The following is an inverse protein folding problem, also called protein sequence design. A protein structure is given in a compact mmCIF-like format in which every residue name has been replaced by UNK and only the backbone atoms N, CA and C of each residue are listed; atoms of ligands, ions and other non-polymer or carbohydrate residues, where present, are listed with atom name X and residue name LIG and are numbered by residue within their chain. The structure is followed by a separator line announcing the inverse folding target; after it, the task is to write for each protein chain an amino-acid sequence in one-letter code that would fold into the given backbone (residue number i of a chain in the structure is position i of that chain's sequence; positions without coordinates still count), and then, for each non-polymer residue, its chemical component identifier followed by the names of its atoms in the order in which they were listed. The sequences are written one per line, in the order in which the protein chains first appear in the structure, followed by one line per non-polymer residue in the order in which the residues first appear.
data_IF_051521212801
#
_entry.id   IF_051521212801
#
_cell.length_a   1.000
_cell.length_b   1.000
_cell.length_c   1.000
_cell.angle_alpha   90.00
_cell.angle_beta   90.00
_cell.angle_gamma   90.00
#
_symmetry.space_group_name_H-M   'P 1'
#
loop_
_entity.id
_entity.type
_entity.pdbx_description
1 polymer ?
#
# COMPACT_ATOMS: atom_id res chain seq x y z
N UNK A 1 32.36 3.87 -26.74
CA UNK A 1 32.13 2.79 -27.57
C UNK A 1 31.41 1.60 -26.73
N UNK A 2 30.52 0.67 -26.80
CA UNK A 2 30.74 -0.53 -25.69
C UNK A 2 29.20 -1.24 -26.74
N UNK A 3 29.73 -1.63 -28.14
CA UNK A 3 28.05 -2.35 -28.51
C UNK A 3 28.12 -3.70 -28.02
N UNK A 4 27.45 -3.89 -27.42
CA UNK A 4 27.27 -5.41 -26.25
C UNK A 4 26.31 -6.07 -26.98
N UNK A 5 26.07 -6.67 -28.19
CA UNK A 5 24.96 -7.58 -28.70
C UNK A 5 24.66 -8.55 -28.28
N UNK A 6 23.25 -8.64 -27.76
CA UNK A 6 22.91 -9.91 -27.06
C UNK A 6 22.82 -10.83 -28.28
N UNK A 7 23.43 -12.16 -28.26
CA UNK A 7 23.48 -13.01 -28.88
C UNK A 7 22.24 -13.90 -29.06
N UNK A 8 21.73 -14.18 -30.65
CA UNK A 8 20.52 -14.34 -30.94
C UNK A 8 19.93 -15.32 -30.64
N UNK A 9 20.79 -16.32 -30.21
CA UNK A 9 20.56 -17.54 -29.29
C UNK A 9 19.59 -17.33 -28.30
N UNK A 10 20.26 -16.13 -27.51
CA UNK A 10 19.05 -16.23 -26.41
C UNK A 10 17.60 -15.57 -26.39
N UNK A 11 17.35 -15.03 -27.59
CA UNK A 11 15.60 -14.87 -27.97
C UNK A 11 15.09 -15.96 -28.35
N UNK A 12 15.66 -17.00 -28.86
CA UNK A 12 14.75 -18.22 -29.36
C UNK A 12 14.86 -19.66 -28.34
N UNK A 13 15.42 -19.08 -26.98
CA UNK A 13 15.53 -19.76 -26.12
C UNK A 13 14.30 -18.96 -25.35
N UNK A 14 13.67 -17.85 -24.90
CA UNK A 14 13.10 -17.49 -24.33
C UNK A 14 11.72 -17.61 -24.98
N UNK A 15 11.35 -17.70 -26.30
CA UNK A 15 10.12 -17.60 -26.80
C UNK A 15 9.74 -19.53 -26.97
N UNK A 16 11.04 -19.86 -26.82
CA UNK A 16 10.67 -21.80 -26.88
C UNK A 16 9.98 -21.57 -25.31
N UNK A 17 10.36 -21.14 -24.24
CA UNK A 17 10.29 -21.29 -23.23
C UNK A 17 8.57 -21.06 -22.93
N UNK A 18 8.45 -19.71 -23.47
CA UNK A 18 7.02 -18.99 -23.06
C UNK A 18 6.21 -19.83 -23.83
N UNK A 19 6.60 -20.90 -24.81
CA UNK A 19 5.45 -21.48 -25.69
C UNK A 19 5.53 -23.05 -24.89
N UNK A 20 6.10 -23.37 -24.23
CA UNK A 20 6.16 -24.60 -23.46
C UNK A 20 5.03 -24.22 -22.17
N UNK A 21 5.47 -23.29 -21.58
CA UNK A 21 4.43 -22.91 -20.43
C UNK A 21 3.11 -22.09 -20.70
N UNK A 22 3.02 -21.82 -22.54
CA UNK A 22 1.29 -21.92 -22.72
C UNK A 22 0.90 -22.87 -23.02
N UNK A 23 1.63 -23.76 -23.13
CA UNK A 23 0.94 -25.62 -23.64
C UNK A 23 0.62 -26.18 -22.52
N UNK A 24 1.66 -26.04 -21.48
CA UNK A 24 1.38 -26.53 -20.19
C UNK A 24 0.50 -25.93 -19.24
N UNK A 25 -0.12 -24.78 -19.65
CA UNK A 25 -0.93 -24.18 -18.93
C UNK A 25 -2.44 -24.78 -19.70
N UNK A 26 -2.42 -24.66 -21.06
CA UNK A 26 -3.33 -25.15 -21.67
C UNK A 26 -3.89 -27.15 -21.80
N UNK A 27 -3.02 -27.33 -21.24
CA UNK A 27 -3.22 -29.05 -21.16
C UNK A 27 -3.67 -29.25 -19.72
N UNK A 28 -3.10 -28.64 -18.31
CA UNK A 28 -3.50 -28.65 -17.11
C UNK A 28 -4.29 -27.12 -16.88
N UNK A 29 -5.75 -27.27 -17.16
CA UNK A 29 -6.52 -26.40 -16.70
C UNK A 29 -6.42 -26.62 -15.04
N UNK A 30 -5.91 -25.87 -14.14
CA UNK A 30 -6.06 -25.69 -12.66
C UNK A 30 -7.48 -26.31 -12.22
N UNK A 31 -7.76 -27.04 -11.77
CA UNK A 31 -9.27 -27.39 -11.07
C UNK A 31 -9.87 -26.32 -10.70
N UNK A 32 -11.11 -26.07 -10.81
CA UNK A 32 -12.20 -24.84 -10.65
C UNK A 32 -12.26 -25.09 -9.33
N UNK A 33 -11.55 -25.04 -8.30
CA UNK A 33 -12.35 -25.19 -6.81
C UNK A 33 -11.28 -24.03 -6.15
N UNK A 34 -10.75 -23.09 -7.06
CA UNK A 34 -10.14 -21.77 -6.17
C UNK A 34 -11.52 -20.95 -5.91
N UNK A 35 -12.00 -21.10 -4.90
CA UNK A 35 -12.88 -19.53 -4.47
C UNK A 35 -12.33 -18.50 -4.55
N UNK A 36 -12.57 -17.63 -5.94
CA UNK A 36 -12.46 -16.29 -6.29
C UNK A 36 -11.72 -15.74 -4.82
N UNK A 37 -10.42 -14.95 -4.98
CA UNK A 37 -10.18 -14.69 -3.97
C UNK A 37 -10.91 -12.89 -3.68
N UNK A 38 -11.06 -12.82 -2.73
CA UNK A 38 -11.85 -11.48 -1.91
C UNK A 38 -10.96 -10.23 -2.12
N UNK A 39 -11.26 -9.23 -2.51
CA UNK A 39 -10.54 -7.54 -2.76
C UNK A 39 -9.79 -7.45 -1.20
N UNK A 40 -10.17 -8.20 0.30
CA UNK A 40 -9.80 -7.75 1.20
C UNK A 40 -8.05 -9.15 1.46
N UNK A 41 -8.39 -10.08 0.46
CA UNK A 41 -7.11 -10.57 0.76
C UNK A 41 -6.26 -10.18 -0.44
N UNK A 42 -6.84 -10.33 -1.87
CA UNK A 42 -5.84 -9.17 -2.72
C UNK A 42 -5.08 -7.68 -1.94
N UNK A 43 -5.99 -7.25 -1.10
CA UNK A 43 -5.26 -5.92 -0.41
C UNK A 43 -4.47 -6.45 0.85
N UNK A 44 -4.12 -7.68 1.43
CA UNK A 44 -3.70 -8.02 2.41
C UNK A 44 -2.05 -8.57 1.68
N UNK A 45 -2.13 -9.32 0.33
CA UNK A 45 -1.45 -9.89 -0.46
C UNK A 45 -0.41 -8.81 -1.10
N UNK A 46 -0.97 -7.74 -1.30
CA UNK A 46 0.12 -6.85 -2.13
C UNK A 46 0.35 -5.86 -0.86
N UNK A 47 0.14 -5.62 0.22
CA UNK A 47 0.88 -4.61 1.34
C UNK A 47 2.06 -5.70 1.85
N UNK A 48 1.74 -6.85 1.90
CA UNK A 48 3.29 -7.79 2.49
C UNK A 48 4.09 -7.94 0.83
N UNK A 49 3.81 -8.08 -0.41
CA UNK A 49 4.45 -7.92 -1.33
C UNK A 49 4.95 -6.34 -1.44
N UNK A 50 4.90 -5.68 -0.63
CA UNK A 50 5.45 -3.87 -0.51
C UNK A 50 6.57 -4.23 0.89
N UNK A 51 6.61 -4.78 1.12
CA UNK A 51 6.93 -5.31 2.73
C UNK A 51 6.42 -4.87 4.06
N UNK A 52 5.32 -4.62 3.94
CA UNK A 52 4.58 -4.17 5.09
C UNK A 52 4.62 -5.49 6.14
N UNK A 53 4.79 -5.89 7.54
CA UNK A 53 4.32 -6.66 8.23
C UNK A 53 3.88 -6.51 9.32
N UNK A 54 3.35 -5.21 9.61
CA UNK A 54 2.04 -5.13 10.80
C UNK A 54 1.03 -4.35 10.22
N UNK A 55 -0.10 -4.23 10.96
CA UNK A 55 -1.23 -3.65 10.88
C UNK A 55 -1.74 -2.97 12.13
N UNK A 56 -1.83 -1.72 13.11
CA UNK A 56 -1.97 -1.47 13.63
C UNK A 56 -3.60 -0.60 13.46
N UNK A 57 -3.99 -1.28 14.17
CA UNK A 57 -5.90 -0.97 14.43
C UNK A 57 -6.67 -1.52 15.50
N UNK A 58 -7.57 -1.16 15.74
CA UNK A 58 -8.45 -1.60 16.36
C UNK A 58 -9.62 -2.52 15.41
N UNK A 59 -10.35 -3.72 15.93
CA UNK A 59 -11.40 -4.17 15.32
C UNK A 59 -12.71 -3.32 14.91
N UNK A 60 -12.93 -3.71 14.20
CA UNK A 60 -14.65 -2.72 13.97
C UNK A 60 -15.18 -3.85 12.69
N UNK A 61 -16.12 -3.56 12.76
CA UNK A 61 -17.19 -4.55 11.33
C UNK A 61 -16.96 -4.29 10.32
N UNK A 62 -16.85 -3.28 9.56
CA UNK A 62 -16.38 -3.17 8.56
C UNK A 62 -15.12 -3.46 7.82
N UNK A 63 -14.04 -3.96 9.26
CA UNK A 63 -13.18 -4.33 8.73
C UNK A 63 -12.58 -5.88 8.83
N UNK A 64 -13.96 -6.87 8.91
CA UNK A 64 -14.17 -7.83 9.44
C UNK A 64 -13.30 -8.78 8.52
N UNK A 65 -13.60 -8.53 6.99
CA UNK A 65 -12.73 -8.77 5.88
C UNK A 65 -11.68 -8.84 5.71
N UNK A 66 -11.09 -7.38 6.19
CA UNK A 66 -9.13 -7.43 5.97
C UNK A 66 -8.87 -8.21 7.33
N UNK A 67 -9.38 -8.60 8.37
CA UNK A 67 -8.64 -8.93 9.44
C UNK A 67 -8.81 -10.37 9.32
N UNK A 68 -9.68 -11.18 8.37
CA UNK A 68 -10.13 -12.33 8.43
C UNK A 68 -9.32 -12.80 7.12
N UNK A 69 -8.74 -11.92 6.30
CA UNK A 69 -7.78 -11.58 5.35
C UNK A 69 -6.25 -12.11 5.61
N UNK A 70 -6.13 -10.96 6.83
CA UNK A 70 -4.67 -11.36 7.93
C UNK A 70 -4.52 -12.46 8.71
N UNK A 71 -5.69 -12.77 9.06
CA UNK A 71 -5.51 -14.35 9.78
C UNK A 71 -5.05 -15.07 8.71
N UNK A 72 -5.48 -15.46 7.94
CA UNK A 72 -5.36 -16.24 6.29
C UNK A 72 -3.93 -16.42 5.65
N UNK A 73 -3.25 -14.61 5.64
CA UNK A 73 -2.53 -14.38 4.55
C UNK A 73 -0.88 -15.02 5.63
N UNK A 74 -1.05 -14.95 7.01
CA UNK A 74 0.51 -15.49 7.96
C UNK A 74 1.44 -14.03 7.60
N UNK A 75 1.95 -13.47 6.84
CA UNK A 75 2.84 -12.61 6.54
C UNK A 75 2.58 -11.52 7.42
N UNK A 76 1.73 -10.99 7.63
CA UNK A 76 0.93 -9.51 8.10
C UNK A 76 0.31 -9.45 9.68
N UNK A 77 1.33 -9.01 10.60
CA UNK A 77 0.49 -9.33 11.95
C UNK A 77 -0.44 -8.54 11.98
N UNK A 78 -1.83 -8.30 12.92
CA UNK A 78 -2.57 -7.68 13.32
C UNK A 78 -2.01 -7.41 14.02
N UNK A 79 -1.67 -5.72 14.48
CA UNK A 79 -1.39 -5.48 16.03
C UNK A 79 -2.91 -4.46 17.09
N UNK A 80 -3.43 -5.73 17.64
CA UNK A 80 -4.60 -4.92 18.09
C UNK A 80 -4.09 -3.36 19.26
N UNK A 81 -4.55 -2.22 19.18
CA UNK A 81 -4.22 -0.79 20.11
C UNK A 81 -5.63 -0.76 20.43
N UNK A 82 -5.57 -0.11 21.72
CA UNK A 82 -6.52 0.38 22.40
C UNK A 82 -7.21 1.80 21.55
N UNK A 83 -6.76 2.54 20.53
CA UNK A 83 -7.80 3.72 19.76
C UNK A 83 -6.55 3.58 19.02
N UNK A 84 -7.31 4.15 17.78
CA UNK A 84 -6.57 3.93 16.12
C UNK A 84 -5.55 5.13 16.44
N UNK A 85 -5.58 6.69 17.02
CA UNK A 85 -4.64 7.34 16.75
C UNK A 85 -2.83 6.69 17.38
N UNK A 86 -3.20 5.92 18.61
CA UNK A 86 -2.23 5.26 18.41
C UNK A 86 -1.80 4.13 17.55
N UNK A 87 -2.21 3.88 17.05
CA UNK A 87 -2.53 2.72 15.34
C UNK A 87 -1.72 3.37 14.80
N UNK A 88 -2.40 4.58 14.49
CA UNK A 88 -1.08 5.87 13.23
C UNK A 88 0.07 6.27 13.58
N UNK A 89 0.25 6.47 14.77
CA UNK A 89 1.86 7.04 15.46
C UNK A 89 2.50 5.67 15.13
N UNK A 90 2.28 4.52 15.63
CA UNK A 90 2.80 2.92 15.78
C UNK A 90 3.26 2.78 14.78
N UNK A 91 2.23 3.22 13.62
CA UNK A 91 2.52 2.75 12.51
C UNK A 91 4.06 4.08 11.34
N UNK A 92 3.62 5.37 11.90
CA UNK A 92 4.55 6.18 11.94
C UNK A 92 5.48 6.14 12.21
N UNK A 93 5.72 5.54 13.94
CA UNK A 93 7.13 5.38 13.92
C UNK A 93 8.00 3.83 13.63
N UNK A 94 7.07 2.80 12.99
CA UNK A 94 8.05 1.87 12.45
C UNK A 94 8.39 2.48 11.15
N UNK A 95 8.20 2.97 10.48
CA UNK A 95 8.05 3.38 9.12
C UNK A 95 9.30 4.27 9.18
N UNK A 96 9.48 5.29 10.17
CA UNK A 96 11.10 5.64 10.41
C UNK A 96 12.01 5.13 10.94
N UNK A 97 11.72 4.16 11.96
CA UNK A 97 12.87 3.00 12.32
C UNK A 97 13.33 2.41 11.18
N UNK A 98 12.48 1.76 10.49
CA UNK A 98 12.89 0.62 10.13
C UNK A 98 13.34 1.10 8.33
N UNK A 99 12.39 2.24 8.26
CA UNK A 99 12.80 3.01 6.71
C UNK A 99 11.56 1.94 5.87
N UNK A 100 10.89 1.04 6.42
CA UNK A 100 9.83 0.41 5.32
C UNK A 100 8.41 1.16 5.27
N UNK A 101 7.63 0.97 4.90
CA UNK A 101 6.02 1.18 5.00
C UNK A 101 5.47 0.92 6.08
N UNK A 102 5.09 2.00 7.33
CA UNK A 102 3.83 1.46 8.08
C UNK A 102 2.61 1.08 7.54
N UNK A 103 1.83 0.57 8.45
CA UNK A 103 0.30 0.68 7.85
C UNK A 103 -0.42 0.46 9.14
N UNK A 104 -1.73 1.39 8.80
CA UNK A 104 -2.47 1.50 10.19
C UNK A 104 -4.01 1.21 9.50
N UNK A 105 -4.86 1.15 10.40
CA UNK A 105 -6.47 0.65 10.14
C UNK A 105 -7.55 1.50 10.94
N UNK A 106 -8.59 1.99 10.36
CA UNK A 106 -9.75 2.26 11.22
C UNK A 106 -11.28 1.87 9.91
N UNK A 107 -11.94 1.31 11.27
CA UNK A 107 -13.40 1.06 10.99
C UNK A 107 -14.04 2.38 10.70
N UNK A 108 -15.31 2.08 10.11
CA UNK A 108 -16.45 3.37 9.41
C UNK A 108 -16.71 4.01 10.47
N UNK A 109 -16.58 5.73 10.41
CA UNK A 109 -16.83 7.00 10.79
C UNK A 109 -15.79 6.80 12.16
N UNK A 110 -16.11 7.03 13.55
CA UNK A 110 -15.18 7.17 14.44
C UNK A 110 -13.82 6.30 14.51
N UNK A 111 -13.45 5.20 14.01
CA UNK A 111 -12.59 4.45 13.61
C UNK A 111 -11.57 4.96 12.89
N UNK A 112 -11.92 5.20 11.49
CA UNK A 112 -10.82 6.48 10.83
C UNK A 112 -10.50 7.69 11.11
N UNK A 113 -11.28 8.44 11.73
CA UNK A 113 -11.75 9.40 12.39
C UNK A 113 -10.71 9.66 12.98
N UNK A 114 -10.16 8.90 14.34
CA UNK A 114 -9.08 8.81 15.18
C UNK A 114 -7.63 9.18 14.34
N UNK A 115 -7.33 8.38 13.52
CA UNK A 115 -6.42 8.23 12.70
C UNK A 115 -5.73 9.33 12.22
N UNK A 116 -6.54 10.32 12.35
CA UNK A 116 -6.10 11.92 11.86
C UNK A 116 -5.03 12.39 12.34
N UNK A 117 -4.48 12.31 13.73
CA UNK A 117 -3.87 12.85 14.97
C UNK A 117 -2.27 12.21 13.92
N UNK A 118 -2.28 10.88 14.18
CA UNK A 118 -1.08 10.33 13.98
C UNK A 118 -0.83 10.19 12.62
N UNK A 119 -1.70 10.08 11.34
CA UNK A 119 -1.55 10.80 10.63
C UNK A 119 -0.73 12.21 9.78
N UNK A 120 -1.60 13.07 10.52
CA UNK A 120 -0.92 14.74 10.84
C UNK A 120 0.97 14.21 10.83
N UNK A 121 1.27 13.32 11.91
CA UNK A 121 2.15 13.28 12.48
C UNK A 121 3.40 12.59 11.44
N UNK A 122 2.80 11.44 10.96
CA UNK A 122 3.52 10.85 9.79
C UNK A 122 3.46 11.25 8.55
N UNK A 123 2.60 12.23 8.01
CA UNK A 123 2.69 13.53 6.99
C UNK A 123 3.85 14.20 6.97
N UNK A 124 4.28 14.85 8.50
CA UNK A 124 4.82 15.76 8.39
C UNK A 124 6.44 15.35 8.91
N UNK A 125 6.25 14.16 9.20
CA UNK A 125 7.47 13.84 9.50
C UNK A 125 8.37 12.73 8.01
N UNK A 126 7.33 13.02 7.08
CA UNK A 126 8.35 12.09 5.85
C UNK A 126 8.20 10.68 6.26
N UNK A 127 7.09 10.40 7.02
CA UNK A 127 7.06 8.88 7.02
C UNK A 127 6.03 7.90 6.43
N UNK A 128 6.55 7.18 5.42
CA UNK A 128 5.76 6.20 4.51
C UNK A 128 4.31 5.47 5.53
N UNK A 129 3.09 5.81 5.06
CA UNK A 129 2.36 5.40 6.00
C UNK A 129 1.35 4.84 4.97
N UNK A 130 0.69 4.17 4.55
CA UNK A 130 -0.59 3.35 4.47
C UNK A 130 -1.88 3.10 5.21
N UNK A 131 -2.79 4.08 4.99
CA UNK A 131 -3.93 4.29 6.12
C UNK A 131 -5.58 2.95 5.64
N UNK A 132 -5.75 2.27 5.87
CA UNK A 132 -6.87 1.67 5.34
C UNK A 132 -7.74 2.45 6.40
N UNK A 133 -8.63 3.36 5.30
CA UNK A 133 -10.18 3.78 6.57
C UNK A 133 -10.84 3.26 6.02
N UNK A 134 -11.65 1.83 6.74
CA UNK A 134 -12.78 1.41 6.32
C UNK A 134 -14.16 2.27 6.23
N UNK A 135 -14.71 2.19 5.37
CA UNK A 135 -15.86 2.85 5.22
C UNK A 135 -17.35 2.19 5.13
N UNK A 136 -18.26 2.59 5.26
CA UNK A 136 -20.05 1.92 5.11
C UNK A 136 -19.80 1.12 3.66
N UNK A 137 -21.10 0.72 3.72
CA UNK A 137 -21.53 -0.12 2.17
C UNK A 137 -21.64 1.08 1.52
N UNK A 138 -21.24 0.81 0.19
CA UNK A 138 -21.00 1.58 -1.01
C UNK A 138 -22.14 1.87 -1.45
N UNK A 139 -23.23 0.72 -1.10
CA UNK A 139 -24.67 1.40 -1.25
C UNK A 139 -25.00 2.16 -0.65
N UNK A 140 -24.70 2.82 0.19
CA UNK A 140 -25.46 3.46 1.57
C UNK A 140 -24.14 5.28 1.64
N UNK A 141 -23.77 5.21 0.32
CA UNK A 141 -23.10 6.60 0.10
C UNK A 141 -24.12 7.61 0.18
N UNK A 142 -24.03 8.87 0.83
CA UNK A 142 -24.88 9.72 0.25
C UNK A 142 -25.93 9.75 1.33
N UNK A 143 -26.38 8.76 2.17
CA UNK A 143 -28.17 8.45 2.32
C UNK A 143 -27.88 8.61 4.45
N UNK A 144 -26.43 9.73 4.49
CA UNK A 144 -26.74 9.66 5.84
C UNK A 144 -26.25 8.35 6.93
N UNK A 145 -26.34 7.53 6.24
CA UNK A 145 -25.68 6.43 6.89
C UNK A 145 -25.15 6.14 8.26
N UNK A 146 -25.20 5.56 9.35
CA UNK A 146 -24.70 5.41 10.26
C UNK A 146 -23.18 5.47 10.15
N UNK A 147 -22.32 6.07 10.70
CA UNK A 147 -21.11 6.04 10.33
C UNK A 147 -20.49 6.33 9.28
N UNK A 148 -21.73 6.97 8.14
CA UNK A 148 -20.77 7.67 7.03
C UNK A 148 -20.31 9.00 7.54
N UNK A 149 -18.96 9.26 6.53
CA UNK A 149 -18.06 9.96 6.49
C UNK A 149 -17.40 10.17 5.30
N UNK A 150 -17.15 11.51 4.78
CA UNK A 150 -16.34 11.69 3.81
C UNK A 150 -14.80 11.71 3.74
N UNK A 151 -14.68 10.82 3.49
CA UNK A 151 -12.95 10.42 3.65
C UNK A 151 -12.25 11.32 2.68
N UNK A 152 -12.40 11.85 1.62
CA UNK A 152 -11.80 12.05 0.86
C UNK A 152 -11.50 13.93 1.42
N UNK A 153 -12.71 14.36 1.73
CA UNK A 153 -11.99 15.26 2.48
C UNK A 153 -11.87 15.43 3.82
N UNK A 154 -11.87 14.57 4.42
CA UNK A 154 -11.00 14.26 6.04
C UNK A 154 -10.23 14.51 5.76
N UNK A 155 -9.17 13.50 5.44
CA UNK A 155 -7.60 13.14 4.67
C UNK A 155 -6.60 13.77 3.67
N UNK A 156 -7.88 14.62 3.43
CA UNK A 156 -7.21 15.73 2.55
C UNK A 156 -5.65 16.55 2.29
N UNK A 157 -5.72 17.13 3.67
CA UNK A 157 -4.56 17.75 4.20
C UNK A 157 -3.47 16.93 5.15
N UNK A 158 -3.51 15.92 5.72
CA UNK A 158 -3.07 14.64 6.37
C UNK A 158 -2.58 13.64 5.24
N UNK A 159 -2.30 13.72 3.81
CA UNK A 159 -2.07 12.45 2.72
C UNK A 159 -1.40 13.81 1.68
N UNK A 160 -0.85 12.64 1.02
CA UNK A 160 -0.23 13.13 -0.30
C UNK A 160 -1.32 11.70 -1.43
N UNK A 161 -1.70 10.91 -0.40
CA UNK A 161 -2.77 10.33 -1.45
C UNK A 161 -4.18 10.17 -0.82
N UNK A 162 -5.23 9.88 -1.41
CA UNK A 162 -6.48 10.00 -0.74
C UNK A 162 -7.83 9.76 -1.49
N UNK A 163 -8.00 8.36 -2.02
CA UNK A 163 -8.97 7.59 -2.55
C UNK A 163 -9.83 6.63 -2.03
N UNK A 164 -11.31 6.30 -2.52
CA UNK A 164 -12.15 5.32 -2.64
C UNK A 164 -12.12 4.46 -3.31
N UNK A 165 -12.22 2.84 -3.03
CA UNK A 165 -12.16 2.19 -3.79
C UNK A 165 -14.29 1.99 -4.20
N UNK A 166 -14.17 2.00 -5.38
CA UNK A 166 -15.34 2.51 -6.28
C UNK A 166 -15.63 0.94 -6.65
N UNK A 167 -14.95 0.18 -7.34
CA UNK A 167 -15.04 -1.35 -7.94
C UNK A 167 -13.99 -2.16 -7.92
N UNK A 168 -14.14 -3.61 -7.71
CA UNK A 168 -12.85 -4.16 -8.04
C UNK A 168 -12.15 -4.39 -8.67
N UNK A 169 -12.58 -4.07 -10.33
CA UNK A 169 -11.93 -3.47 -11.48
C UNK A 169 -10.53 -2.51 -11.00
N UNK A 170 -11.19 -1.29 -10.29
CA UNK A 170 -10.24 -0.27 -10.16
C UNK A 170 -9.14 -0.49 -9.41
N UNK A 171 -9.22 -1.29 -7.91
CA UNK A 171 -8.74 -1.46 -6.89
C UNK A 171 -7.30 -1.75 -6.93
N UNK A 172 -7.04 -2.49 -7.38
CA UNK A 172 -5.52 -3.26 -7.61
C UNK A 172 -4.69 -2.06 -7.97
N UNK A 173 -4.80 -1.42 -9.20
CA UNK A 173 -4.21 -0.41 -9.73
C UNK A 173 -4.38 0.66 -8.59
N UNK A 174 -5.47 0.98 -8.08
CA UNK A 174 -5.09 2.18 -7.46
C UNK A 174 -5.02 2.04 -5.97
N UNK A 175 -4.65 0.74 -5.62
CA UNK A 175 -3.56 0.50 -3.74
C UNK A 175 -2.35 0.39 -4.56
N UNK A 176 -1.99 -0.14 -5.89
CA UNK A 176 -0.85 -0.11 -6.14
C UNK A 176 -0.27 1.51 -5.90
N UNK A 177 -0.91 2.00 -6.61
CA UNK A 177 -0.29 3.73 -6.88
C UNK A 177 -0.65 4.55 -5.44
N UNK A 178 -1.37 4.18 -4.29
CA UNK A 178 -1.59 4.55 -3.13
C UNK A 178 -0.15 4.37 -2.43
N UNK A 179 -0.09 3.14 -2.38
CA UNK A 179 1.39 2.08 -1.89
C UNK A 179 2.96 2.84 -2.23
N UNK A 180 2.83 3.04 -3.63
CA UNK A 180 3.66 3.67 -4.32
C UNK A 180 4.12 5.26 -3.88
N UNK A 181 2.89 5.80 -3.85
CA UNK A 181 3.35 7.28 -3.54
C UNK A 181 3.41 7.36 -1.69
N UNK A 182 3.29 6.97 -1.15
CA UNK A 182 3.70 6.78 0.19
C UNK A 182 4.91 6.90 0.02
N UNK A 183 5.71 5.50 -0.50
CA UNK A 183 7.24 5.62 -0.59
C UNK A 183 7.83 6.38 -1.18
N UNK A 184 7.53 6.79 -2.26
CA UNK A 184 7.82 7.55 -3.44
C UNK A 184 7.94 9.33 -2.47
N UNK A 185 7.08 9.47 -2.13
CA UNK A 185 6.59 11.14 -1.49
C UNK A 185 7.22 11.15 -0.13
N UNK A 186 7.36 9.97 0.44
CA UNK A 186 7.61 9.74 2.09
C UNK A 186 6.44 10.45 2.92
N UNK A 187 5.50 9.74 2.98
CA UNK A 187 4.57 10.61 3.18
C UNK A 187 3.37 9.68 3.48
N UNK A 188 1.89 9.94 3.68
CA UNK A 188 0.63 9.15 3.74
C UNK A 188 -0.07 8.47 2.46
N UNK A 189 -0.23 7.85 2.45
CA UNK A 189 -1.44 7.59 1.21
C UNK A 189 -2.60 6.74 2.30
N UNK A 190 -3.82 7.81 1.91
CA UNK A 190 -5.03 6.76 2.51
C UNK A 190 -5.89 6.05 1.11
N UNK A 191 -6.55 4.90 2.09
CA UNK A 191 -7.26 4.28 0.67
C UNK A 191 -8.92 4.04 1.39
N UNK A 192 -10.03 4.52 1.11
CA UNK A 192 -10.90 4.20 1.60
C UNK A 192 -11.49 3.13 1.30
N UNK A 193 -12.15 2.12 1.69
CA UNK A 193 -12.20 0.75 1.49
C UNK A 193 -13.86 0.67 1.87
N UNK A 194 -14.79 0.37 1.49
CA UNK A 194 -15.93 0.05 1.24
C UNK A 194 -16.50 -1.64 1.96
N UNK A 195 -16.91 -1.90 3.10
CA UNK A 195 -17.24 -3.52 4.07
C UNK A 195 -17.34 -4.19 2.51
N UNK A 196 -18.69 -3.62 1.86
CA UNK A 196 -19.19 -4.64 0.91
C UNK A 196 -18.00 -4.78 -0.70
N UNK A 197 -16.91 -3.74 -0.90
CA UNK A 197 -16.20 -3.95 -1.45
C UNK A 197 -15.05 -5.04 -1.29
N UNK A 198 -14.48 -4.86 -0.13
CA UNK A 198 -13.46 -5.80 0.98
C UNK A 198 -14.10 -7.16 0.60
N UNK A 199 -15.30 -7.54 0.84
CA UNK A 199 -16.08 -8.54 0.62
C UNK A 199 -15.85 -9.09 -1.05
N UNK A 200 -16.12 -8.05 -2.04
CA UNK A 200 -16.01 -8.64 -3.07
C UNK A 200 -15.22 -9.51 -3.59
N UNK A 201 -15.90 -10.31 -4.92
CA UNK A 201 -14.71 -11.15 -6.29
C UNK A 201 -13.37 -10.29 -6.33
N UNK A 202 -12.41 -10.48 -6.11
CA UNK A 202 -11.07 -9.46 -6.73
C UNK A 202 -10.96 -10.21 -8.48
N UNK A 203 -10.82 -8.74 -8.97
CA UNK A 203 -10.33 -9.35 -10.13
C UNK A 203 -8.55 -9.79 -10.09
N UNK A 204 -8.68 -10.61 -11.32
CA UNK A 204 -7.28 -11.19 -11.67
C UNK A 204 -6.31 -10.51 -12.48
N UNK A 205 -5.29 -9.91 -11.93
CA UNK A 205 -4.82 -9.39 -12.06
C UNK A 205 -3.46 -10.25 -12.62
N UNK A 206 -3.65 -9.75 -14.60
CA UNK A 206 -2.85 -10.12 -15.27
C UNK A 206 -1.19 -10.82 -14.43
N UNK A 207 -1.07 -12.15 -14.20
CA UNK A 207 0.53 -12.43 -13.33
C UNK A 207 1.83 -11.55 -14.31
N UNK A 208 1.60 -10.98 -15.23
CA UNK A 208 2.69 -10.68 -15.82
C UNK A 208 2.88 -9.28 -15.10
N UNK A 209 1.66 -8.69 -14.69
CA UNK A 209 1.99 -7.40 -13.83
C UNK A 209 2.29 -7.72 -12.62
N UNK A 210 4.12 -7.50 -12.47
CA UNK A 210 4.75 -7.78 -10.78
C UNK A 210 4.23 -5.94 -10.24
N UNK A 211 3.68 -6.38 -8.80
CA UNK A 211 3.62 -4.77 -8.22
C UNK A 211 5.56 -4.68 -7.84
N UNK A 212 6.33 -3.15 -8.48
CA UNK A 212 7.29 -2.71 -8.01
C UNK A 212 6.99 -1.69 -7.03
N UNK A 213 7.20 -2.05 -5.71
CA UNK A 213 7.67 -0.67 -5.35
C UNK A 213 8.62 -0.28 -5.27
N UNK A 214 9.48 0.74 -5.67
CA UNK A 214 10.43 1.26 -5.66
C UNK A 214 11.11 2.62 -4.77
N UNK A 215 11.62 2.83 -4.01
CA UNK A 215 12.45 3.89 -3.51
C UNK A 215 12.90 4.97 -4.10
N UNK A 216 12.71 6.14 -4.50
CA UNK A 216 13.72 7.03 -5.34
C UNK A 216 15.03 7.47 -4.43
N UNK A 217 15.94 6.78 -5.26
CA UNK A 217 17.91 7.25 -5.07
C UNK A 217 17.60 9.09 -5.30
N UNK A 218 17.75 9.88 -4.28
CA UNK A 218 17.81 11.70 -4.39
C UNK A 218 19.44 11.80 -4.10
N UNK A 219 20.00 12.16 -5.01
CA UNK A 219 21.17 12.64 -5.00
C UNK A 219 21.15 14.21 -5.45
N UNK A 220 22.39 15.00 -4.68
CA UNK A 220 22.58 16.01 -4.87
C UNK A 220 23.39 16.23 -5.77
N UNK A 221 23.38 17.84 -6.60
CA UNK A 221 24.38 17.94 -7.52
C UNK A 221 25.37 18.19 -7.04
N UNK A 222 26.79 17.90 -8.04
CA UNK A 222 27.81 17.98 -7.70
C UNK A 222 27.92 19.37 -7.17
N UNK A 223 27.57 20.35 -7.43
CA UNK A 223 27.67 22.08 -7.50
C UNK A 223 27.12 22.21 -5.62
N UNK A 224 26.33 21.40 -5.27
CA UNK A 224 25.50 21.13 -4.47
C UNK A 224 26.46 20.53 -2.81
N UNK A 225 27.19 19.68 -3.46
CA UNK A 225 28.11 19.20 -2.92
C UNK A 225 29.44 19.41 -2.34
N UNK A 226 30.04 20.66 -3.67
CA UNK A 226 31.06 21.14 -3.36
C UNK A 226 30.59 22.34 -2.56
N UNK A 227 29.33 22.93 -2.50
CA UNK A 227 29.04 24.06 -1.31
C UNK A 227 28.85 23.45 -0.02
N UNK A 228 28.72 22.49 0.22
CA UNK A 228 28.30 21.73 1.33
C UNK A 228 30.11 21.50 1.58
N UNK A 229 30.89 20.98 0.65
CA UNK A 229 32.06 20.57 1.58
C UNK A 229 32.63 21.77 2.05
N UNK A 230 32.39 23.00 0.95
CA UNK A 230 33.47 23.97 1.43
C UNK A 230 32.66 25.22 2.41
N UNK A 231 31.27 24.86 3.26
CA UNK A 231 30.81 25.37 4.47
C UNK A 231 30.87 24.24 5.32
N UNK A 232 31.44 23.27 5.56
CA UNK A 232 31.92 22.10 6.57
C UNK A 232 33.23 22.42 7.07
N UNK A 233 34.03 23.19 6.09
CA UNK A 233 35.49 22.88 5.97
C UNK A 233 35.89 24.31 6.36
N UNK A 234 34.67 25.04 6.55
CA UNK A 234 34.89 27.00 6.87
C UNK A 234 34.89 26.79 8.34
N UNK A 235 33.97 25.84 8.87
CA UNK A 235 34.03 25.94 10.28
C UNK A 235 34.71 24.94 10.91
N UNK A 236 35.32 25.13 12.76
CA UNK A 236 36.36 23.92 13.75
C UNK A 236 34.97 23.14 14.50
N UNK A 237 33.78 23.85 14.34
CA UNK A 237 32.70 22.91 14.98
C UNK A 237 31.46 22.67 14.10
N UNK A 238 30.83 21.84 14.10
CA UNK A 238 29.86 21.31 13.08
C UNK A 238 29.10 20.70 14.38
N UNK A 239 27.29 20.81 14.31
CA UNK A 239 26.13 20.53 15.81
C UNK A 239 25.51 20.23 14.42
#
# INVERSE_FOLDING_TARGET
MCTDTIPVLAYVKIELFFADICYYQRINPKPITDMAKKIAEQLIDTLAESGVERIYAVTGDSLNEVNEAVRKNNKIKWIHVRHEETGAYAAAAEAQLTGRSGCCAGSSGPGHVHLINGLYDAQRSGAPVIAIASTIPSREFGTEYFQETNTIKLFNDCSYYNEVATTPKQFPRMFQSAIQTAITRKGVAVVGLPGDLAKASAVSVDSSVRNYFTRPEVCPSEEDLILLADLLNSHERIT
#
